data_IF_766066337675
#
_entry.id   IF_766066337675
#
_cell.length_a   1.000
_cell.length_b   1.000
_cell.length_c   1.000
_cell.angle_alpha   90.00
_cell.angle_beta   90.00
_cell.angle_gamma   90.00
#
_symmetry.space_group_name_H-M   'P 1'
#
loop_
_entity.id
_entity.type
_entity.pdbx_description
1 polymer ?
#
# COMPACT_ATOMS: atom_id res chain seq x y z
N UNK A 1 8.87 -5.26 18.05
CA UNK A 1 9.24 -4.80 17.19
C UNK A 1 8.37 -5.41 15.89
N UNK A 2 7.99 -6.48 14.95
CA UNK A 2 7.40 -7.10 14.26
C UNK A 2 5.93 -7.48 14.31
N UNK A 3 5.24 -6.92 15.65
CA UNK A 3 3.75 -7.09 15.76
C UNK A 3 3.13 -6.04 15.64
N UNK A 4 3.94 -4.57 15.71
CA UNK A 4 3.79 -3.38 15.81
C UNK A 4 3.63 -2.87 14.66
N UNK A 5 4.55 -3.06 14.04
CA UNK A 5 4.23 -2.73 12.09
C UNK A 5 2.87 -4.02 11.35
N UNK A 6 3.04 -4.56 12.36
CA UNK A 6 1.64 -5.94 12.11
C UNK A 6 0.30 -5.03 12.09
N UNK A 7 0.09 -4.14 13.25
CA UNK A 7 -0.74 -4.04 13.79
C UNK A 7 -1.14 -2.71 13.40
N UNK A 8 -0.15 -2.04 13.00
CA UNK A 8 -0.14 -0.29 12.13
C UNK A 8 -0.93 -0.77 10.73
N UNK A 9 0.22 -1.90 10.23
CA UNK A 9 -0.13 -1.84 8.57
C UNK A 9 -1.72 -2.41 8.85
N UNK A 10 -2.35 -3.07 9.28
CA UNK A 10 -3.78 -3.40 9.25
C UNK A 10 -4.90 -2.69 9.63
N UNK A 11 -4.10 -1.44 10.40
CA UNK A 11 -5.28 -0.81 10.84
C UNK A 11 -5.32 0.43 9.41
N UNK A 12 -3.89 1.15 9.35
CA UNK A 12 -3.95 2.05 7.84
C UNK A 12 -4.76 1.12 6.48
N UNK A 13 -4.83 -0.43 6.41
CA UNK A 13 -5.17 -1.12 5.74
C UNK A 13 -7.24 -0.82 5.78
N UNK A 14 -7.17 -0.64 7.19
CA UNK A 14 -8.86 -0.99 7.32
C UNK A 14 -9.22 0.50 7.34
N UNK A 15 -8.51 1.78 7.43
CA UNK A 15 -8.47 3.02 7.50
C UNK A 15 -8.57 3.43 6.07
N UNK A 16 -7.84 3.11 5.09
CA UNK A 16 -8.02 3.60 3.66
C UNK A 16 -9.55 2.54 2.96
N UNK A 17 -9.46 1.15 2.97
CA UNK A 17 -10.46 0.64 2.94
C UNK A 17 -11.51 1.07 3.20
N UNK A 18 -12.33 2.16 4.44
CA UNK A 18 -12.71 2.41 4.70
C UNK A 18 -13.21 4.00 3.98
N UNK A 19 -12.00 4.66 3.69
CA UNK A 19 -11.71 6.20 2.89
C UNK A 19 -12.21 6.23 1.92
N UNK A 20 -11.84 4.80 0.67
CA UNK A 20 -12.36 4.41 -0.14
C UNK A 20 -13.90 4.09 0.13
N UNK A 21 -14.32 3.38 0.67
CA UNK A 21 -15.69 3.24 0.41
C UNK A 21 -16.46 4.67 0.64
N UNK A 22 -16.40 5.26 1.53
CA UNK A 22 -17.30 6.34 1.81
C UNK A 22 -16.95 7.18 0.58
N UNK A 23 -15.22 7.85 0.15
CA UNK A 23 -15.34 8.97 -0.91
C UNK A 23 -16.21 7.75 -2.01
N UNK A 24 -16.32 6.52 -2.63
CA UNK A 24 -16.70 5.96 -3.90
C UNK A 24 -18.24 6.45 -3.59
N UNK A 25 -18.69 6.42 -2.85
CA UNK A 25 -20.17 6.73 -3.20
C UNK A 25 -20.64 7.95 -3.89
N UNK A 26 -19.60 8.83 -3.11
CA UNK A 26 -19.30 10.39 -3.43
C UNK A 26 -18.88 10.72 -5.19
N UNK A 27 -17.85 9.87 -4.90
CA UNK A 27 -17.31 9.44 -6.96
C UNK A 27 -18.40 9.46 -7.66
N UNK A 28 -19.00 7.99 -7.50
CA UNK A 28 -19.56 7.63 -8.29
C UNK A 28 -21.02 8.26 -8.64
N UNK A 29 -21.70 9.19 -7.42
CA UNK A 29 -23.20 10.49 -7.52
C UNK A 29 -22.43 11.49 -8.87
N UNK A 30 -20.62 11.92 -8.67
CA UNK A 30 -20.77 12.47 -9.45
C UNK A 30 -20.10 12.84 -10.89
N UNK A 31 -19.37 11.00 -11.21
CA UNK A 31 -19.22 11.09 -12.68
C UNK A 31 -18.82 9.14 -12.29
N UNK A 32 -19.38 7.99 -13.00
CA UNK A 32 -18.80 7.06 -12.66
C UNK A 32 -18.00 6.84 -13.28
N UNK A 33 -17.41 7.33 -14.77
CA UNK A 33 -15.68 7.04 -15.40
C UNK A 33 -15.13 8.08 -15.25
N UNK A 34 -15.06 9.25 -14.21
CA UNK A 34 -13.78 9.95 -13.61
C UNK A 34 -13.58 9.27 -12.14
N UNK A 35 -14.55 8.16 -11.79
CA UNK A 35 -14.00 7.69 -10.36
C UNK A 35 -12.80 6.37 -11.09
N UNK A 36 -13.88 5.56 -12.27
CA UNK A 36 -12.59 4.48 -12.91
C UNK A 36 -11.20 4.84 -12.94
N UNK A 37 -11.14 6.19 -13.58
CA UNK A 37 -10.14 6.80 -13.69
C UNK A 37 -9.14 7.22 -12.69
N UNK A 38 -9.78 7.67 -11.64
CA UNK A 38 -9.01 8.01 -9.94
C UNK A 38 -8.02 7.08 -9.73
N UNK A 39 -9.10 5.78 -9.64
CA UNK A 39 -8.52 4.29 -9.36
C UNK A 39 -7.44 3.88 -9.91
N UNK A 40 -7.49 3.72 -11.30
CA UNK A 40 -6.40 3.13 -12.05
C UNK A 40 -5.55 4.21 -11.93
N UNK A 41 -5.52 5.50 -12.36
CA UNK A 41 -3.98 6.09 -11.81
C UNK A 41 -3.63 5.70 -10.35
N UNK A 42 -4.15 5.71 -9.24
CA UNK A 42 -3.86 5.31 -8.16
C UNK A 42 -3.30 4.01 -7.92
N UNK A 43 -4.04 3.20 -8.67
CA UNK A 43 -3.53 2.20 -8.93
C UNK A 43 -2.04 1.81 -9.93
N UNK A 44 -1.75 2.89 -10.74
CA UNK A 44 -0.45 3.11 -11.59
C UNK A 44 0.53 3.32 -10.57
N UNK A 45 0.35 4.50 -9.74
CA UNK A 45 1.33 5.13 -8.90
C UNK A 45 1.66 3.95 -7.99
N UNK A 46 0.86 3.24 -7.62
CA UNK A 46 0.86 2.40 -6.39
C UNK A 46 2.15 1.39 -7.35
N UNK A 47 1.40 0.82 -8.81
CA UNK A 47 2.59 -0.39 -9.01
C UNK A 47 3.99 0.19 -9.64
N UNK A 48 4.03 1.71 -10.30
CA UNK A 48 5.51 2.50 -9.96
C UNK A 48 6.39 2.43 -8.94
N UNK A 49 5.33 2.51 -7.65
CA UNK A 49 6.42 2.93 -6.47
C UNK A 49 6.89 1.46 -5.73
N UNK A 50 5.76 0.69 -5.63
CA UNK A 50 6.25 -1.03 -5.40
C UNK A 50 7.00 -1.42 -6.24
N UNK A 51 7.29 -1.27 -7.71
CA UNK A 51 8.45 -1.62 -8.94
C UNK A 51 9.69 -0.79 -8.45
N UNK A 52 9.31 0.56 -8.03
CA UNK A 52 10.84 1.14 -7.43
C UNK A 52 11.29 1.27 -6.22
N UNK A 53 10.45 0.94 -5.25
CA UNK A 53 10.91 1.48 -3.81
C UNK A 53 11.11 -0.14 -2.94
N UNK A 54 10.01 -1.22 -3.75
CA UNK A 54 10.18 -2.47 -3.05
C UNK A 54 11.04 -2.70 -4.02
N UNK A 55 12.62 -3.20 -3.74
CA UNK A 55 13.40 -4.02 -4.16
C UNK A 55 12.59 -5.38 -4.23
N UNK A 56 13.24 -6.49 -5.33
CA UNK A 56 12.43 -7.35 -5.56
C UNK A 56 12.36 -8.33 -4.01
N UNK A 57 11.52 -8.26 -3.13
CA UNK A 57 11.35 -9.34 -2.08
C UNK A 57 11.59 -10.88 -2.54
N UNK A 58 11.57 -11.27 -3.33
CA UNK A 58 11.78 -12.50 -4.31
C UNK A 58 12.66 -13.14 -4.24
N UNK A 59 13.07 -13.65 -3.07
CA UNK A 59 14.31 -14.94 -3.25
C UNK A 59 14.96 -14.71 -1.94
N UNK A 60 14.46 -13.07 -0.84
CA UNK A 60 15.47 -13.27 0.03
C UNK A 60 14.65 -13.82 1.37
N UNK A 61 14.99 -14.26 2.29
CA UNK A 61 14.80 -14.99 3.63
C UNK A 61 14.49 -13.99 4.32
N UNK A 62 13.58 -13.65 5.14
CA UNK A 62 12.81 -12.59 6.41
C UNK A 62 14.00 -12.73 6.85
N UNK A 63 15.12 -13.24 7.22
CA UNK A 63 16.24 -13.43 7.79
C UNK A 63 17.65 -12.46 7.59
N UNK A 64 17.68 -12.38 6.27
CA UNK A 64 18.70 -11.09 5.34
C UNK A 64 18.53 -9.72 5.51
N UNK A 65 16.83 -9.48 5.74
CA UNK A 65 16.49 -8.21 5.73
C UNK A 65 16.32 -7.64 7.00
N UNK A 66 16.32 -8.73 8.00
CA UNK A 66 16.50 -8.65 9.51
C UNK A 66 18.12 -8.19 9.70
N UNK A 67 18.89 -9.08 9.19
CA UNK A 67 20.54 -8.62 9.48
C UNK A 67 21.08 -7.29 8.79
N UNK A 68 20.59 -7.20 7.52
CA UNK A 68 20.80 -5.52 6.66
C UNK A 68 20.50 -4.75 7.52
N UNK A 69 19.51 -4.70 7.97
CA UNK A 69 18.64 -3.90 8.83
C UNK A 69 19.39 -3.69 10.21
N UNK A 70 20.01 -4.39 11.00
CA UNK A 70 20.53 -4.66 12.27
C UNK A 70 22.12 -3.74 12.03
N UNK A 71 22.81 -4.11 11.04
CA UNK A 71 24.04 -4.25 10.61
C UNK A 71 24.31 -2.37 10.44
N UNK A 72 23.20 -2.07 10.22
CA UNK A 72 23.45 -0.30 10.15
C UNK A 72 23.23 0.52 11.56
N UNK A 73 23.11 -0.20 12.53
CA UNK A 73 23.46 0.46 13.53
C UNK A 73 24.92 0.65 14.16
#
# INVERSE_FOLDING_TARGET
MKEIGGSLVTLVNWLGSFAISYSFSFLMDWSSAGTFFMFSAASLITILFVARLVPETKGRTLEEIQDSLNSRR
#
